data_IF_840431153660
#
_entry.id   IF_840431153660
#
_cell.length_a   1.000
_cell.length_b   1.000
_cell.length_c   1.000
_cell.angle_alpha   90.00
_cell.angle_beta   90.00
_cell.angle_gamma   90.00
#
_symmetry.space_group_name_H-M   'P 1'
#
loop_
_entity.id
_entity.type
_entity.pdbx_description
1 polymer ?
#
# COMPACT_ATOMS: atom_id res chain seq x y z
N UNK A 1 -4.79 -11.47 16.75
CA UNK A 1 -4.34 -12.24 15.85
C UNK A 1 -3.77 -11.28 15.05
N UNK A 2 -4.00 -10.28 14.06
CA UNK A 2 -3.09 -9.53 13.44
C UNK A 2 -2.29 -8.66 13.38
N UNK A 3 -1.19 -9.27 14.66
CA UNK A 3 0.01 -8.56 15.30
C UNK A 3 0.95 -8.92 14.48
N UNK A 4 1.23 -10.00 13.35
CA UNK A 4 2.55 -10.43 12.99
C UNK A 4 2.90 -10.14 11.97
N UNK A 5 1.36 -9.81 10.77
CA UNK A 5 1.66 -8.88 9.12
C UNK A 5 1.76 -7.47 9.80
N UNK A 6 1.31 -7.11 11.04
CA UNK A 6 2.05 -5.44 11.55
C UNK A 6 3.45 -5.37 12.11
N UNK A 7 3.83 -6.25 12.40
CA UNK A 7 5.16 -6.50 12.62
C UNK A 7 5.90 -6.86 11.36
N UNK A 8 6.12 -7.60 10.75
CA UNK A 8 6.31 -7.93 9.44
C UNK A 8 6.22 -6.56 8.27
N UNK A 9 5.54 -5.86 8.29
CA UNK A 9 5.64 -4.45 7.64
C UNK A 9 5.97 -3.51 7.82
N UNK A 10 6.00 -3.32 9.63
CA UNK A 10 7.02 -2.24 9.98
C UNK A 10 8.46 -2.77 9.79
N UNK A 11 9.14 -4.20 9.96
CA UNK A 11 10.18 -4.56 9.88
C UNK A 11 10.86 -4.53 8.14
N UNK A 12 9.53 -4.90 7.25
CA UNK A 12 10.55 -4.62 5.63
C UNK A 12 10.87 -3.02 5.77
N UNK A 13 10.09 -2.44 5.93
CA UNK A 13 10.30 -0.63 5.66
C UNK A 13 11.14 -0.24 6.29
N UNK A 14 12.01 -0.83 7.65
CA UNK A 14 13.20 -0.33 8.35
C UNK A 14 14.17 -1.24 7.88
N UNK A 15 14.52 -2.04 6.91
CA UNK A 15 15.67 -2.81 7.13
C UNK A 15 16.80 -1.85 6.38
N UNK A 16 17.87 -1.86 6.76
CA UNK A 16 18.58 -0.69 6.07
C UNK A 16 19.04 -1.67 4.72
N UNK A 17 19.09 -2.59 4.26
CA UNK A 17 18.85 -3.17 3.22
C UNK A 17 18.50 -2.56 1.96
N UNK A 18 17.33 -2.00 2.42
CA UNK A 18 16.57 -1.31 1.35
C UNK A 18 16.38 0.32 1.11
N UNK A 19 17.40 0.78 2.03
CA UNK A 19 17.41 1.99 2.03
C UNK A 19 19.18 2.41 2.40
N UNK A 20 20.03 2.39 1.55
CA UNK A 20 21.20 3.85 0.87
C UNK A 20 21.87 2.95 -0.69
N UNK A 21 20.83 4.01 -1.77
CA UNK A 21 21.80 4.21 -2.55
C UNK A 21 21.60 5.91 -3.20
N UNK A 22 21.66 6.56 -2.43
CA UNK A 22 21.74 8.35 -2.26
C UNK A 22 23.38 8.30 -3.36
N UNK A 23 23.12 7.92 -4.97
CA UNK A 23 23.73 8.01 -5.71
C UNK A 23 22.95 8.10 -7.10
N UNK A 24 22.33 8.59 -7.31
CA UNK A 24 21.65 9.11 -8.33
C UNK A 24 21.64 8.33 -9.50
N UNK A 25 21.60 6.88 -9.48
CA UNK A 25 21.81 5.42 -10.45
C UNK A 25 20.44 4.61 -10.48
N UNK A 26 19.23 5.06 -11.08
CA UNK A 26 18.12 4.26 -11.04
C UNK A 26 18.39 3.21 -11.26
N UNK A 27 19.15 2.30 -10.43
CA UNK A 27 19.21 0.89 -11.03
C UNK A 27 18.05 0.08 -11.20
N UNK A 28 18.17 -0.49 -12.42
CA UNK A 28 16.95 -1.79 -12.90
C UNK A 28 16.75 -2.57 -11.92
N UNK A 29 17.97 -3.20 -10.89
CA UNK A 29 17.59 -4.09 -10.26
C UNK A 29 17.33 -3.69 -9.05
N UNK A 30 16.92 -2.37 -8.75
CA UNK A 30 15.87 -1.74 -7.23
C UNK A 30 14.31 -1.81 -7.93
N UNK A 31 13.99 -1.39 -8.82
CA UNK A 31 12.90 -2.01 -9.48
C UNK A 31 12.42 -2.85 -9.39
N UNK A 32 13.67 -4.09 -10.17
CA UNK A 32 12.76 -5.61 -10.12
C UNK A 32 12.78 -5.80 -8.52
N UNK A 33 13.30 -5.40 -7.34
CA UNK A 33 13.93 -6.26 -6.27
C UNK A 33 12.49 -5.53 -5.60
N UNK A 34 12.22 -4.59 -5.54
CA UNK A 34 10.77 -3.66 -5.13
C UNK A 34 10.07 -3.81 -5.49
N UNK A 35 9.55 -4.17 -6.92
CA UNK A 35 8.54 -5.14 -7.56
C UNK A 35 8.44 -6.33 -6.84
N UNK A 36 9.16 -6.89 -6.51
CA UNK A 36 9.44 -8.92 -6.33
C UNK A 36 8.38 -8.93 -4.55
N UNK A 37 9.38 -7.86 -3.68
CA UNK A 37 9.21 -7.72 -2.43
C UNK A 37 7.64 -6.84 -2.04
N UNK A 38 7.18 -5.94 -2.96
CA UNK A 38 5.74 -5.63 -2.87
C UNK A 38 4.76 -6.43 -3.32
N UNK A 39 4.92 -7.48 -4.36
CA UNK A 39 4.13 -8.31 -4.40
C UNK A 39 3.60 -9.37 -3.91
N UNK A 40 5.48 -9.87 -3.48
CA UNK A 40 4.99 -10.95 -1.95
C UNK A 40 4.58 -10.68 -1.10
N UNK A 41 4.49 -9.45 0.10
CA UNK A 41 3.96 -8.44 0.70
C UNK A 41 2.61 -8.76 0.62
N UNK A 42 2.16 -8.32 -0.37
CA UNK A 42 0.53 -8.32 -0.84
C UNK A 42 -0.20 -9.56 -0.95
N UNK A 43 0.58 -10.65 -1.33
CA UNK A 43 0.16 -12.03 -1.39
C UNK A 43 0.07 -12.35 -0.12
N UNK A 44 0.75 -12.11 0.70
CA UNK A 44 0.72 -12.58 2.22
C UNK A 44 -0.55 -11.97 3.32
N UNK A 45 -0.68 -10.69 2.61
CA UNK A 45 -1.45 -9.62 3.30
C UNK A 45 -3.18 -10.52 2.39
N UNK A 46 -3.11 -10.99 1.42
CA UNK A 46 -4.57 -11.23 1.06
C UNK A 46 -4.84 -12.58 1.62
N UNK A 47 -3.74 -13.59 1.55
CA UNK A 47 -3.59 -14.87 2.09
C UNK A 47 -4.23 -14.76 3.63
N UNK A 48 -3.97 -13.86 4.66
CA UNK A 48 -4.41 -13.60 5.84
C UNK A 48 -6.20 -12.94 5.53
N UNK A 49 -6.06 -12.13 4.78
CA UNK A 49 -7.35 -11.33 5.01
C UNK A 49 -8.46 -12.37 4.02
N UNK A 50 -8.08 -13.44 3.23
CA UNK A 50 -8.60 -14.76 2.93
C UNK A 50 -9.24 -15.51 4.26
N UNK A 51 -8.22 -15.58 5.36
CA UNK A 51 -8.87 -16.12 6.53
C UNK A 51 -9.60 -15.77 7.21
N UNK A 52 -10.18 -14.26 6.75
CA UNK A 52 -10.85 -13.54 7.71
C UNK A 52 -12.24 -13.28 7.01
N UNK A 53 -12.27 -13.41 6.00
CA UNK A 53 -13.81 -13.03 4.87
C UNK A 53 -13.55 -14.07 4.13
N UNK A 54 -14.61 -14.42 3.49
CA UNK A 54 -14.50 -15.27 2.27
C UNK A 54 -14.77 -14.26 0.69
N UNK A 55 -15.25 -12.81 1.44
CA UNK A 55 -15.18 -12.00 -0.09
C UNK A 55 -14.20 -10.57 -0.11
N UNK A 56 -13.31 -10.87 -0.79
CA UNK A 56 -12.36 -9.48 -0.50
C UNK A 56 -12.63 -8.87 -2.16
N UNK A 57 -13.41 -7.58 -1.64
CA UNK A 57 -13.62 -6.92 -2.68
C UNK A 57 -13.09 -5.19 -2.15
N UNK A 58 -13.27 -3.96 -2.84
CA UNK A 58 -12.92 -2.46 -2.78
C UNK A 58 -13.05 -2.30 -1.26
N UNK A 59 -14.88 -2.55 -1.18
CA UNK A 59 -15.06 -2.61 0.56
C UNK A 59 -14.46 -3.30 1.79
N UNK A 60 -14.06 -4.00 1.29
CA UNK A 60 -13.41 -4.84 2.38
C UNK A 60 -11.93 -4.22 2.32
N UNK A 61 -10.98 -3.97 1.24
CA UNK A 61 -10.26 -2.97 1.15
C UNK A 61 -10.34 -1.74 2.32
N UNK A 62 -11.33 -0.96 1.64
CA UNK A 62 -11.43 0.21 2.38
C UNK A 62 -11.65 -0.02 3.77
N UNK A 63 -12.27 -1.36 4.30
CA UNK A 63 -12.50 -1.43 5.68
C UNK A 63 -11.28 -1.50 6.41
N UNK A 64 -10.22 -2.58 5.75
CA UNK A 64 -9.23 -2.82 6.29
C UNK A 64 -7.76 -2.28 6.80
N UNK A 65 -7.80 -0.85 5.61
CA UNK A 65 -6.98 -0.06 4.97
C UNK A 65 -7.42 0.98 6.51
N UNK A 66 -8.39 1.57 6.51
CA UNK A 66 -8.96 2.74 7.58
C UNK A 66 -8.55 1.78 8.64
N UNK A 67 -9.02 0.53 9.48
CA UNK A 67 -8.83 0.26 10.43
C UNK A 67 -7.24 0.03 10.81
N UNK A 68 -6.70 -0.54 9.72
CA UNK A 68 -4.87 -0.71 9.76
C UNK A 68 -4.26 1.03 10.26
N UNK A 69 -4.56 2.05 9.66
CA UNK A 69 -4.17 3.43 9.79
C UNK A 69 -5.01 3.75 11.26
N UNK A 70 -6.23 3.50 11.81
CA UNK A 70 -6.47 3.97 13.13
C UNK A 70 -5.41 2.99 13.90
N UNK A 71 -5.15 2.59 13.79
CA UNK A 71 -4.42 1.23 14.85
C UNK A 71 -3.21 2.18 14.45
N UNK A 72 -2.43 2.48 14.25
CA UNK A 72 -1.10 2.95 13.41
C UNK A 72 -0.81 4.23 14.13
N UNK A 73 -1.96 5.16 14.24
CA UNK A 73 -2.57 6.60 14.16
C UNK A 73 -1.82 7.10 13.14
N UNK A 74 -1.80 6.53 11.69
CA UNK A 74 -1.56 7.52 11.09
C UNK A 74 -2.60 8.28 10.12
N UNK A 75 -2.45 9.37 9.63
CA UNK A 75 -3.76 10.19 9.18
C UNK A 75 -4.29 9.49 7.60
N UNK A 76 -4.78 9.21 7.28
CA UNK A 76 -5.58 8.92 6.11
C UNK A 76 -6.87 10.13 5.74
N UNK A 77 -6.50 10.26 4.43
CA UNK A 77 -7.56 11.21 3.74
C UNK A 77 -8.61 10.23 2.67
N UNK A 78 -9.78 10.15 2.35
CA UNK A 78 -10.18 9.68 1.21
C UNK A 78 -11.15 10.96 0.86
N UNK A 79 -10.56 10.78 -0.48
CA UNK A 79 -11.21 12.00 -1.59
C UNK A 79 -12.26 10.97 -2.60
N UNK A 80 -13.30 11.45 -2.40
CA UNK A 80 -14.58 10.37 -3.21
C UNK A 80 -14.84 11.64 -4.25
N UNK A 81 -14.55 11.31 -5.76
CA UNK A 81 -15.02 12.42 -6.27
C UNK A 81 -16.48 10.82 -7.47
N UNK A 82 -16.69 11.77 -8.73
CA UNK A 82 -17.62 10.38 -9.48
C UNK A 82 -16.69 10.12 -10.39
N UNK A 83 -15.46 9.98 -10.65
CA UNK A 83 -14.85 9.22 -11.57
C UNK A 83 -13.41 8.82 -10.48
N UNK A 84 -13.33 9.04 -9.44
CA UNK A 84 -12.15 8.39 -8.99
C UNK A 84 -12.32 8.48 -7.40
N UNK A 85 -11.68 7.46 -7.22
CA UNK A 85 -11.29 7.32 -5.36
C UNK A 85 -9.98 7.77 -5.17
N UNK A 86 -9.20 8.59 -4.32
CA UNK A 86 -8.00 8.66 -3.89
C UNK A 86 -7.66 8.56 -2.61
N UNK A 87 -6.90 7.90 -2.06
CA UNK A 87 -6.46 7.39 -1.03
C UNK A 87 -5.49 8.49 -0.88
N UNK A 88 -5.09 9.53 0.28
CA UNK A 88 -3.82 10.06 0.47
C UNK A 88 -3.50 9.37 1.79
N UNK A 89 -2.41 9.32 2.22
CA UNK A 89 -1.81 8.66 3.43
C UNK A 89 -0.48 9.69 3.83
N UNK A 90 -0.77 10.20 5.23
CA UNK A 90 0.56 11.28 5.49
C UNK A 90 1.14 10.55 6.64
N UNK A 91 2.49 10.44 6.80
CA UNK A 91 3.43 10.14 7.83
C UNK A 91 4.83 10.89 7.75
N UNK A 92 5.51 10.39 8.66
CA UNK A 92 6.59 10.51 9.10
C UNK A 92 7.81 9.76 9.14
N UNK A 93 7.70 8.78 8.15
CA UNK A 93 8.17 7.23 8.08
C UNK A 93 9.63 7.13 7.01
N UNK A 94 9.76 8.39 6.29
CA UNK A 94 10.72 8.47 5.23
C UNK A 94 10.28 7.68 3.74
N UNK A 95 10.86 7.96 2.65
CA UNK A 95 10.62 7.77 1.26
C UNK A 95 10.32 6.69 0.95
N UNK A 96 11.41 5.18 1.27
CA UNK A 96 11.25 4.33 0.67
C UNK A 96 10.22 3.53 2.01
N UNK A 97 9.70 4.20 2.13
CA UNK A 97 8.47 3.75 3.39
C UNK A 97 7.15 3.78 2.76
N UNK A 98 7.28 4.98 2.06
CA UNK A 98 6.03 5.69 1.23
C UNK A 98 5.79 4.80 0.34
N UNK A 99 7.26 4.45 -0.54
CA UNK A 99 7.25 3.68 -1.82
C UNK A 99 6.95 2.54 -1.60
N UNK A 100 7.24 1.88 -0.55
CA UNK A 100 7.09 0.26 -0.42
C UNK A 100 5.19 0.40 0.40
N UNK A 101 5.13 1.30 0.97
CA UNK A 101 3.37 0.93 1.00
C UNK A 101 2.71 1.68 -0.07
N UNK A 102 3.01 2.10 -0.74
CA UNK A 102 2.17 2.73 -1.88
C UNK A 102 2.59 1.49 -3.11
N UNK A 103 3.23 1.40 -3.76
CA UNK A 103 3.30 0.28 -4.45
C UNK A 103 2.62 -0.96 -3.70
N UNK A 104 2.85 -1.64 -2.41
CA UNK A 104 2.11 -2.79 -1.99
C UNK A 104 0.52 -3.05 -2.25
N UNK A 105 -0.20 -1.44 -1.71
CA UNK A 105 -1.36 -1.31 -1.67
C UNK A 105 -1.87 -1.45 -3.28
N UNK A 106 -1.35 -0.64 -3.77
CA UNK A 106 -1.59 -0.96 -5.77
C UNK A 106 -1.15 -2.45 -5.89
N UNK A 107 -0.63 -3.27 -5.44
CA UNK A 107 -0.61 -5.01 -5.94
C UNK A 107 -1.46 -5.65 -5.16
N UNK A 108 -2.07 -5.07 -3.74
CA UNK A 108 -3.25 -5.62 -3.40
C UNK A 108 -4.48 -5.25 -4.16
N UNK A 109 -4.71 -3.86 -4.50
CA UNK A 109 -5.76 -3.40 -5.44
C UNK A 109 -5.72 -4.42 -6.86
N UNK A 110 -4.80 -4.28 -7.74
CA UNK A 110 -4.42 -4.79 -8.29
C UNK A 110 -5.25 -6.46 -8.63
N UNK A 111 -4.80 -7.37 -7.32
CA UNK A 111 -4.75 -8.42 -7.61
C UNK A 111 -6.78 -9.15 -6.78
N UNK A 112 -7.06 -7.48 -6.72
CA UNK A 112 -8.62 -7.90 -6.29
C UNK A 112 -9.69 -7.82 -6.88
N UNK A 113 -8.33 -7.32 -8.54
CA UNK A 113 -9.50 -6.66 -9.97
C UNK A 113 -9.30 -5.15 -9.59
N UNK A 114 -8.86 -4.36 -8.99
CA UNK A 114 -9.27 -3.24 -9.21
C UNK A 114 -8.11 -2.23 -9.70
N UNK A 115 -7.96 -1.48 -10.83
CA UNK A 115 -7.42 -0.99 -11.72
C UNK A 115 -6.77 0.21 -10.70
N UNK A 116 -5.44 0.81 -10.81
CA UNK A 116 -5.34 1.81 -10.55
C UNK A 116 -4.89 2.84 -11.49
N UNK A 117 -5.32 4.23 -11.09
CA UNK A 117 -5.53 5.18 -12.07
C UNK A 117 -4.30 5.81 -12.09
N UNK A 118 -3.75 5.99 -10.94
CA UNK A 118 -2.38 6.87 -10.40
C UNK A 118 -2.36 5.96 -8.83
N UNK A 119 -0.44 6.75 -8.93
CA UNK A 119 0.02 6.46 -7.49
C UNK A 119 1.49 7.29 -7.20
N UNK A 120 1.16 8.12 -6.41
CA UNK A 120 2.52 9.19 -6.18
C UNK A 120 2.69 8.55 -4.34
N UNK A 121 4.09 8.72 -4.34
CA UNK A 121 4.76 9.28 -2.60
C UNK A 121 5.69 9.55 -2.85
N UNK A 122 6.16 10.27 -1.92
CA UNK A 122 7.24 11.37 -1.49
C UNK A 122 7.78 11.11 0.03
N UNK A 123 8.61 11.68 0.56
CA UNK A 123 9.23 11.22 1.86
C UNK A 123 8.36 11.25 3.35
N UNK A 124 6.85 11.84 3.01
CA UNK A 124 5.91 12.09 4.44
C UNK A 124 4.53 11.40 3.89
N UNK A 125 4.50 11.58 2.38
CA UNK A 125 2.87 10.89 2.14
C UNK A 125 3.10 9.86 0.96
N UNK A 126 2.00 9.36 0.87
CA UNK A 126 1.92 8.77 -0.30
C UNK A 126 -0.08 8.67 -1.01
N UNK A 127 0.29 8.49 -2.24
CA UNK A 127 -1.23 8.58 -2.92
C UNK A 127 -1.86 7.46 -3.31
N UNK A 128 -2.62 6.73 -3.55
CA UNK A 128 -3.44 5.95 -4.42
C UNK A 128 -4.82 5.96 -4.73
N UNK A 129 -4.50 6.57 -6.77
CA UNK A 129 -6.30 6.87 -7.26
C UNK A 129 -6.66 5.73 -8.03
N UNK A 130 -7.91 5.24 -7.39
CA UNK A 130 -8.48 4.38 -8.46
C UNK A 130 -9.81 4.92 -8.88
N UNK A 131 -10.40 4.19 -9.96
CA UNK A 131 -11.88 4.59 -10.27
C UNK A 131 -12.79 4.53 -9.41
N UNK A 132 -13.75 5.17 -9.43
CA UNK A 132 -14.88 5.69 -8.62
C UNK A 132 -15.75 4.38 -8.96
N UNK A 133 -16.53 3.63 -8.32
CA UNK A 133 -17.70 2.61 -8.33
C UNK A 133 -18.81 3.92 -8.80
N UNK A 134 -19.02 4.44 -9.47
CA UNK A 134 -20.25 5.15 -9.79
C UNK A 134 -21.25 3.94 -10.21
N UNK A 135 -22.32 4.54 -9.17
CA UNK A 135 -23.66 3.67 -9.46
C UNK A 135 -23.74 3.95 -11.31
N UNK A 136 -23.70 2.61 -11.58
CA UNK A 136 -24.46 2.10 -12.72
C UNK A 136 -26.48 1.93 -12.45
#
# INVERSE_FOLDING_TARGET
MGKKVLSHLLECGNNPEYGNTDDGSHNHDYDDIMSSNTDKAASEILAEWRLQTDILDLKEFDKRILEWHNLNKLRIKCFNSNEHVRYVIKHDMGLSWSEFNCMMYCRILEKIGVPITSSEFDGISYSIEIPSHGKK
#
